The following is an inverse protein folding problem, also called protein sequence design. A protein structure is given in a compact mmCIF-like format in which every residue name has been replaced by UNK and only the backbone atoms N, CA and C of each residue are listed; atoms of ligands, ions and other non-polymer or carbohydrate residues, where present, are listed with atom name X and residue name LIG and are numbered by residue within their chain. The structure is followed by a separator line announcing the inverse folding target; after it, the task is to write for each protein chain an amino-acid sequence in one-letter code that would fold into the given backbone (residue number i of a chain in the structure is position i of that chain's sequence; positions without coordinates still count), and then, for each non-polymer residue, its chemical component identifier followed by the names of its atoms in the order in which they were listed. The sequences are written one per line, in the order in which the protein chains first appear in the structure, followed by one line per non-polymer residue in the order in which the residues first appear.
data_IF_937287368500
#
_entry.id   IF_937287368500
#
_cell.length_a   1.000
_cell.length_b   1.000
_cell.length_c   1.000
_cell.angle_alpha   90.00
_cell.angle_beta   90.00
_cell.angle_gamma   90.00
#
_symmetry.space_group_name_H-M   'P 1'
#
loop_
_entity.id
_entity.type
_entity.pdbx_description
1 polymer ?
#
# COMPACT_ATOMS: atom_id res chain seq x y z
N UNK A 1 -19.11 -22.69 1.99
CA UNK A 1 -17.69 -21.75 1.80
C UNK A 1 -17.83 -19.83 2.17
N UNK A 2 -17.27 -19.04 2.51
CA UNK A 2 -17.07 -17.41 2.88
C UNK A 2 -17.53 -17.39 1.20
N UNK A 3 -18.34 -16.11 0.91
CA UNK A 3 -18.39 -16.09 -0.38
C UNK A 3 -17.78 -14.10 -0.49
N UNK A 4 -17.23 -14.31 0.64
CA UNK A 4 -16.68 -12.78 0.58
C UNK A 4 -15.28 -12.48 1.40
N UNK A 5 -14.17 -11.77 1.07
CA UNK A 5 -12.68 -12.10 1.70
C UNK A 5 -12.72 -10.80 2.11
N UNK A 6 -11.84 -10.32 3.51
CA UNK A 6 -11.09 -9.07 3.67
C UNK A 6 -9.72 -9.41 3.12
N UNK A 7 -8.98 -8.21 2.25
CA UNK A 7 -7.92 -8.06 1.82
C UNK A 7 -7.30 -7.30 2.51
N UNK A 8 -5.78 -7.71 3.33
CA UNK A 8 -5.18 -6.84 3.95
C UNK A 8 -3.34 -6.66 3.21
N UNK A 9 -3.62 -5.42 3.10
CA UNK A 9 -2.07 -5.06 1.75
C UNK A 9 -1.35 -4.21 2.84
N UNK A 10 -0.17 -4.68 2.12
CA UNK A 10 0.82 -3.71 2.41
C UNK A 10 1.80 -2.90 1.35
N UNK A 11 2.43 -1.84 0.88
CA UNK A 11 2.59 -0.75 0.15
C UNK A 11 2.09 -1.03 -1.03
N UNK A 12 3.32 -1.63 -1.96
CA UNK A 12 2.70 -2.16 -3.71
C UNK A 12 1.53 -2.98 -3.70
N UNK A 13 0.97 -4.19 -2.69
CA UNK A 13 0.43 -4.63 -2.18
C UNK A 13 -1.07 -4.22 -1.98
N UNK A 14 -1.19 -2.75 -1.80
CA UNK A 14 -2.37 -2.08 -1.90
C UNK A 14 -2.87 -1.57 -3.21
N UNK A 15 -2.01 -1.22 -4.09
CA UNK A 15 -2.54 -0.95 -5.36
C UNK A 15 -3.36 -2.38 -5.76
N UNK A 16 -2.57 -3.53 -5.92
CA UNK A 16 -3.02 -4.70 -6.33
C UNK A 16 -4.34 -4.71 -5.86
N UNK A 17 -4.70 -5.02 -4.21
CA UNK A 17 -5.94 -5.20 -3.24
C UNK A 17 -6.87 -4.17 -3.79
N UNK A 18 -6.99 -2.84 -4.47
CA UNK A 18 -7.64 -2.03 -4.41
C UNK A 18 -8.47 -1.97 -6.30
N UNK A 19 -6.88 -2.82 -6.99
CA UNK A 19 -7.51 -2.76 -8.30
C UNK A 19 -8.45 -4.26 -8.25
N UNK A 20 -7.95 -5.12 -7.09
CA UNK A 20 -9.13 -5.87 -7.23
C UNK A 20 -10.50 -5.88 -6.33
N UNK A 21 -10.41 -5.04 -5.58
CA UNK A 21 -11.83 -4.55 -5.14
C UNK A 21 -12.53 -3.66 -5.93
N UNK A 22 -12.34 -3.04 -6.57
CA UNK A 22 -12.65 -2.53 -7.98
C UNK A 22 -12.89 -3.04 -8.68
N UNK A 23 -12.85 -4.01 -9.62
CA UNK A 23 -13.11 -5.20 -10.30
C UNK A 23 -14.07 -6.17 -9.87
N UNK A 24 -14.06 -6.48 -8.48
CA UNK A 24 -14.72 -7.56 -7.78
C UNK A 24 -15.39 -7.07 -6.41
N UNK A 25 -16.31 -6.01 -6.44
CA UNK A 25 -16.82 -5.30 -5.23
C UNK A 25 -17.67 -6.89 -4.63
N UNK A 26 -18.27 -7.35 -5.64
CA UNK A 26 -18.87 -8.64 -5.07
C UNK A 26 -18.28 -9.46 -3.87
N UNK A 27 -17.19 -9.50 -4.10
CA UNK A 27 -16.12 -10.77 -3.51
C UNK A 27 -15.61 -9.70 -2.30
N UNK A 28 -15.36 -8.67 -1.85
CA UNK A 28 -14.63 -8.00 -1.11
C UNK A 28 -15.78 -7.81 -0.06
N UNK A 29 -15.25 -7.89 1.23
CA UNK A 29 -15.96 -7.33 3.13
C UNK A 29 -15.57 -6.25 3.28
N UNK A 30 -14.39 -6.30 2.61
CA UNK A 30 -13.43 -5.18 3.72
C UNK A 30 -11.77 -4.89 2.71
N UNK A 31 -11.46 -4.06 2.48
CA UNK A 31 -10.05 -3.42 2.56
C UNK A 31 -9.18 -2.96 3.47
N UNK A 32 -7.97 -3.47 3.95
CA UNK A 32 -7.31 -2.84 4.62
C UNK A 32 -6.10 -2.20 4.14
N UNK A 33 -5.85 -1.25 4.22
CA UNK A 33 -4.35 -0.51 3.40
C UNK A 33 -3.14 -0.14 4.28
N UNK A 34 -2.04 -0.95 4.51
CA UNK A 34 -1.15 -0.58 5.38
C UNK A 34 0.00 0.04 4.73
N UNK A 35 0.67 1.48 4.62
CA UNK A 35 1.54 1.95 4.13
C UNK A 35 1.51 2.11 2.61
N UNK A 36 0.06 2.11 2.13
CA UNK A 36 -0.53 2.07 1.00
C UNK A 36 -0.14 2.84 -0.47
N UNK A 37 0.67 1.96 -1.70
CA UNK A 37 1.19 2.77 -2.69
C UNK A 37 0.46 2.99 -3.69
N UNK A 38 0.22 4.39 -4.50
CA UNK A 38 -1.31 4.99 -5.25
C UNK A 38 -0.37 6.17 -6.15
N UNK A 39 0.26 6.36 -5.49
CA UNK A 39 0.90 7.56 -6.17
C UNK A 39 2.62 7.74 -5.95
N UNK A 40 3.36 7.87 -7.45
CA UNK A 40 4.61 8.19 -6.79
C UNK A 40 4.89 9.42 -7.46
N UNK A 41 5.66 10.59 -5.90
CA UNK A 41 6.08 11.98 -6.88
C UNK A 41 7.90 11.75 -7.17
N UNK A 42 8.48 10.69 -7.24
CA UNK A 42 9.40 11.00 -7.50
C UNK A 42 9.74 11.26 -9.46
N UNK A 43 10.20 12.19 -9.56
CA UNK A 43 10.30 12.58 -11.38
C UNK A 43 11.06 11.84 -11.92
N UNK A 44 11.87 10.71 -11.31
CA UNK A 44 12.66 10.22 -12.01
C UNK A 44 11.75 8.76 -12.63
N UNK A 45 10.00 8.95 -12.28
CA UNK A 45 9.07 8.00 -12.71
C UNK A 45 9.37 8.39 -14.33
N UNK A 46 9.60 9.69 -14.91
CA UNK A 46 9.12 9.74 -16.33
C UNK A 46 9.88 9.06 -17.19
N UNK A 47 11.35 8.76 -16.65
CA UNK A 47 12.37 8.36 -17.34
C UNK A 47 12.92 6.92 -17.05
N UNK A 48 11.81 6.01 -16.91
CA UNK A 48 11.90 4.18 -16.07
C UNK A 48 11.52 3.81 -17.75
N UNK A 49 11.00 4.23 -18.42
CA UNK A 49 11.16 3.59 -19.98
C UNK A 49 12.33 3.68 -20.75
N UNK A 50 13.24 4.89 -20.40
CA UNK A 50 14.13 5.21 -20.70
C UNK A 50 15.37 3.96 -20.26
N UNK A 51 15.06 4.35 -18.38
CA UNK A 51 16.19 3.81 -17.71
C UNK A 51 16.31 1.72 -17.70
N UNK A 52 15.08 1.47 -18.21
CA UNK A 52 14.66 0.08 -18.28
C UNK A 52 15.53 -0.72 -19.98
N UNK A 53 16.02 0.25 -20.43
CA UNK A 53 16.79 -0.07 -21.46
C UNK A 53 18.29 0.35 -21.13
N UNK A 54 18.53 0.82 -20.27
CA UNK A 54 20.09 1.25 -20.13
C UNK A 54 20.63 0.63 -19.10
N UNK A 55 19.93 0.41 -18.11
CA UNK A 55 20.09 -0.34 -17.31
C UNK A 55 19.25 -1.74 -16.62
N UNK A 56 19.71 -2.96 -16.35
CA UNK A 56 18.63 -4.34 -16.37
C UNK A 56 17.99 -4.37 -14.91
N UNK A 57 19.24 -3.58 -13.51
CA UNK A 57 17.97 -3.21 -12.27
C UNK A 57 18.56 -2.21 -11.77
N UNK A 58 18.31 -1.92 -10.19
CA UNK A 58 19.15 -0.67 -9.62
C UNK A 58 18.83 -1.42 -8.31
N UNK A 59 19.32 -0.90 -6.86
CA UNK A 59 19.63 -1.49 -5.86
C UNK A 59 17.88 -1.40 -5.64
N UNK A 60 17.46 -2.51 -4.74
CA UNK A 60 16.78 -2.48 -3.95
C UNK A 60 16.35 -1.33 -2.81
N UNK A 61 14.80 -1.30 -2.13
CA UNK A 61 14.55 -0.84 -1.25
C UNK A 61 14.21 -1.34 -0.38
N UNK A 62 14.90 -1.29 0.84
CA UNK A 62 14.57 -2.51 1.94
C UNK A 62 14.96 -1.78 3.69
N UNK A 63 14.74 -2.22 4.97
CA UNK A 63 14.97 -2.23 5.73
C UNK A 63 14.58 -0.52 6.30
N UNK A 64 13.55 0.04 5.76
CA UNK A 64 12.72 1.65 6.13
C UNK A 64 11.70 1.28 7.68
N UNK A 65 12.55 0.78 8.62
CA UNK A 65 12.35 0.44 9.88
C UNK A 65 12.88 0.97 10.81
N UNK A 66 12.30 1.83 11.49
CA UNK A 66 12.82 2.78 12.85
C UNK A 66 12.93 1.81 13.93
N UNK A 67 12.41 0.65 14.33
CA UNK A 67 12.56 -0.07 15.45
C UNK A 67 14.52 -1.00 14.55
N UNK A 68 15.43 -0.73 15.90
CA UNK A 68 16.47 -0.78 14.89
C UNK A 68 16.88 -2.55 15.58
N UNK A 69 15.73 -3.36 16.04
CA UNK A 69 15.80 -4.68 16.26
C UNK A 69 15.01 -5.09 15.41
N UNK A 70 14.61 -4.13 14.38
CA UNK A 70 13.51 -5.08 13.31
C UNK A 70 14.77 -5.03 11.88
N UNK A 71 13.99 -6.07 10.79
CA UNK A 71 14.50 -6.43 9.91
C UNK A 71 14.01 -6.95 9.42
N UNK A 72 13.72 -6.77 7.64
CA UNK A 72 12.97 -6.81 6.33
C UNK A 72 13.93 -7.90 6.03
N UNK A 73 13.60 -9.25 5.29
CA UNK A 73 14.11 -9.67 4.18
C UNK A 73 13.88 -9.45 2.86
N UNK A 74 14.71 -8.50 2.41
CA UNK A 74 14.26 -7.61 0.53
C UNK A 74 15.33 -8.38 -0.36
N UNK A 75 15.00 -8.17 -1.68
CA UNK A 75 16.17 -8.46 -2.59
C UNK A 75 16.99 -7.01 -2.74
N UNK A 76 18.34 -7.32 -2.72
CA UNK A 76 19.32 -6.36 -2.77
C UNK A 76 19.11 -5.31 -4.53
N UNK A 77 18.51 -6.55 -5.24
CA UNK A 77 18.33 -5.50 -6.60
C UNK A 77 17.05 -5.80 -7.19
N UNK A 78 16.42 -4.47 -7.36
CA UNK A 78 15.19 -4.52 -7.98
C UNK A 78 15.48 -4.23 -10.18
N UNK A 79 14.07 -5.29 -10.42
CA UNK A 79 14.22 -5.12 -11.98
C UNK A 79 13.34 -4.12 -12.48
N UNK A 80 14.82 -2.99 -13.46
CA UNK A 80 14.15 -1.56 -13.71
C UNK A 80 12.52 -2.11 -15.04
N UNK A 81 12.71 -3.21 -15.77
CA UNK A 81 11.64 -3.44 -15.98
C UNK A 81 10.16 -4.12 -15.66
N UNK A 82 10.59 -4.58 -14.66
CA UNK A 82 9.73 -4.44 -13.22
C UNK A 82 8.94 -3.49 -12.76
N UNK A 83 10.07 -2.52 -12.48
CA UNK A 83 9.76 -0.91 -11.87
C UNK A 83 8.61 -0.51 -13.02
N UNK A 84 8.96 -0.92 -13.80
CA UNK A 84 8.30 0.61 -14.93
C UNK A 84 6.85 -0.50 -15.22
N UNK A 85 7.00 -1.67 -15.03
CA UNK A 85 5.21 -2.29 -15.21
C UNK A 85 4.39 -1.65 -14.02
N UNK A 86 5.33 -1.96 -12.58
CA UNK A 86 4.63 -1.01 -11.35
C UNK A 86 4.12 -0.09 -11.46
N UNK A 87 4.98 1.33 -12.04
CA UNK A 87 4.38 2.24 -12.38
C UNK A 87 3.37 2.12 -13.05
N UNK A 88 3.25 1.46 -14.14
CA UNK A 88 1.37 1.62 -14.97
C UNK A 88 0.65 1.05 -14.32
N UNK A 89 0.83 -0.13 -13.60
CA UNK A 89 -0.17 -1.08 -12.38
C UNK A 89 -0.95 0.29 -11.34
N UNK A 90 0.02 1.00 -11.01
CA UNK A 90 -0.36 2.11 -9.77
C UNK A 90 -1.33 2.94 -10.38
N UNK A 91 -0.84 3.68 -11.46
CA UNK A 91 -1.46 4.59 -12.31
C UNK A 91 -2.95 3.89 -12.55
N UNK A 92 -2.73 2.79 -12.84
CA UNK A 92 -4.22 2.14 -13.05
C UNK A 92 -5.29 2.23 -11.98
N UNK A 93 -4.44 1.34 -10.45
CA UNK A 93 -4.86 1.25 -9.54
C UNK A 93 -5.67 2.77 -8.81
N UNK A 94 -5.00 3.86 -9.15
CA UNK A 94 -5.70 4.89 -8.67
C UNK A 94 -6.65 5.55 -9.12
N UNK A 95 -6.93 5.32 -10.66
CA UNK A 95 -8.26 5.52 -10.83
C UNK A 95 -9.34 4.62 -11.04
N UNK A 96 -9.28 3.52 -10.29
CA UNK A 96 -9.92 2.74 -9.83
C UNK A 96 -10.78 2.93 -8.31
N UNK A 97 -10.30 3.96 -7.89
CA UNK A 97 -10.21 4.52 -6.26
C UNK A 97 -11.82 4.98 -6.03
N UNK A 98 -12.23 5.66 -7.19
CA UNK A 98 -14.00 5.40 -7.08
C UNK A 98 -14.57 4.64 -7.28
N UNK A 99 -14.17 3.58 -7.78
CA UNK A 99 -15.11 1.89 -8.04
C UNK A 99 -15.02 1.31 -6.95
N UNK A 100 -13.90 1.68 -5.69
CA UNK A 100 -14.03 0.89 -4.44
C UNK A 100 -15.26 1.77 -3.24
N UNK A 101 -15.97 0.67 -3.01
CA UNK A 101 -17.22 0.43 -2.17
C UNK A 101 -17.57 -0.20 -0.59
N UNK A 102 -16.49 -1.16 -0.35
CA UNK A 102 -16.72 -1.81 0.14
C UNK A 102 -15.48 -1.10 1.57
N UNK A 103 -16.13 -1.21 2.86
CA UNK A 103 -15.41 -0.48 4.10
C UNK A 103 -13.76 -0.49 3.91
N UNK A 104 -12.68 0.40 4.71
CA UNK A 104 -12.00 0.61 4.31
C UNK A 104 -11.03 1.04 5.64
N UNK A 105 -9.88 0.92 5.67
CA UNK A 105 -9.24 1.24 6.98
C UNK A 105 -7.78 1.18 5.91
N UNK A 106 -7.45 2.66 6.25
CA UNK A 106 -6.30 3.12 5.97
C UNK A 106 -5.18 2.98 6.95
N UNK A 107 -3.80 2.60 6.73
CA UNK A 107 -3.23 2.65 8.13
C UNK A 107 -1.56 3.32 7.31
N UNK A 108 -0.98 4.73 7.69
CA UNK A 108 0.21 5.30 6.73
C UNK A 108 1.05 5.50 8.67
N UNK A 109 2.26 5.94 8.06
CA UNK A 109 3.37 6.88 9.00
C UNK A 109 3.32 8.07 8.18
N UNK A 110 3.61 8.84 9.13
CA UNK A 110 3.87 10.08 8.83
C UNK A 110 5.03 10.39 8.06
N UNK A 111 6.06 9.35 9.02
CA UNK A 111 7.49 9.52 8.90
C UNK A 111 7.86 8.19 7.90
N UNK A 112 7.44 7.63 6.88
CA UNK A 112 7.30 6.61 5.82
C UNK A 112 8.12 7.26 4.93
N UNK A 113 9.75 6.77 4.61
CA UNK A 113 10.66 7.61 3.80
C UNK A 113 10.32 6.94 2.34
N UNK A 114 9.66 5.58 2.29
CA UNK A 114 9.55 5.26 0.97
C UNK A 114 8.37 5.27 0.12
N UNK A 115 7.19 5.77 0.68
CA UNK A 115 5.83 6.38 0.22
C UNK A 115 5.64 7.23 0.43
N UNK A 116 5.36 8.27 0.14
CA UNK A 116 5.28 9.85 0.88
C UNK A 116 3.87 9.48 1.24
N UNK A 117 3.46 9.92 2.39
CA UNK A 117 2.41 10.40 2.93
C UNK A 117 1.02 10.46 2.59
N UNK A 118 1.13 11.48 1.81
CA UNK A 118 0.17 12.05 0.69
C UNK A 118 -0.84 10.21 -0.11
N UNK A 119 0.00 9.36 -0.02
CA UNK A 119 -0.75 7.96 -0.99
C UNK A 119 -1.92 7.88 0.24
N UNK A 120 -2.17 7.98 1.58
CA UNK A 120 -2.88 7.65 2.72
C UNK A 120 -4.05 8.28 2.28
N UNK A 121 -4.00 9.73 1.99
CA UNK A 121 -4.88 10.82 2.09
C UNK A 121 -5.61 10.47 0.20
N UNK A 122 -4.80 10.36 -0.48
CA UNK A 122 -5.08 9.91 -1.83
C UNK A 122 -6.15 9.02 -2.19
N UNK A 123 -5.51 7.50 -0.90
CA UNK A 123 -6.45 6.75 -1.17
C UNK A 123 -7.93 6.28 -0.06
N UNK A 124 -7.77 7.02 0.80
CA UNK A 124 -8.68 7.73 1.95
C UNK A 124 -9.79 8.19 1.12
N UNK A 125 -9.69 9.54 0.49
CA UNK A 125 -10.12 10.29 0.06
C UNK A 125 -11.22 9.73 -1.82
N UNK A 126 -9.56 9.01 -2.04
CA UNK A 126 -10.52 8.72 -3.63
C UNK A 126 -11.52 7.37 -3.84
N UNK A 127 -12.02 6.75 -2.40
CA UNK A 127 -12.53 5.67 -2.44
C UNK A 127 -13.84 6.33 -2.29
N UNK A 128 -14.94 5.15 -3.15
CA UNK A 128 -16.55 5.48 -3.16
C UNK A 128 -16.68 4.83 -1.61
N UNK A 129 -16.18 4.54 -0.89
CA UNK A 129 -16.74 3.58 0.57
C UNK A 129 -17.09 5.03 1.44
N UNK A 130 -18.77 4.64 1.72
CA UNK A 130 -18.75 5.98 2.73
C UNK A 130 -18.37 5.04 4.38
N UNK A 131 -17.99 3.63 4.44
CA UNK A 131 -17.39 3.69 5.67
C UNK A 131 -15.75 3.20 5.22
N UNK A 132 -14.79 4.42 6.09
CA UNK A 132 -13.89 4.39 5.69
C UNK A 132 -12.94 5.01 6.91
N UNK A 133 -12.24 4.99 7.78
CA UNK A 133 -11.10 4.97 8.64
C UNK A 133 -9.47 5.52 8.32
N UNK A 134 -9.32 6.49 8.63
CA UNK A 134 -7.75 6.80 8.23
C UNK A 134 -6.86 6.61 9.81
N UNK A 135 -6.03 5.81 10.07
CA UNK A 135 -4.94 5.89 11.27
C UNK A 135 -3.84 6.03 10.90
N UNK A 136 -2.84 7.13 11.95
CA UNK A 136 -1.75 7.26 11.54
C UNK A 136 -0.89 7.08 12.77
N UNK A 137 0.27 6.52 12.56
CA UNK A 137 1.15 6.41 13.57
C UNK A 137 2.36 6.99 13.22
N UNK A 138 3.21 7.85 14.12
CA UNK A 138 3.97 8.04 14.01
C UNK A 138 5.58 7.91 14.68
N UNK A 139 5.61 6.41 14.94
CA UNK A 139 7.10 5.98 15.95
C UNK A 139 7.32 4.64 14.48
N UNK A 140 6.85 4.58 14.04
CA UNK A 140 7.38 3.72 12.58
C UNK A 140 7.81 4.47 11.20
N UNK A 141 8.18 3.85 10.81
CA UNK A 141 8.30 3.82 9.21
C UNK A 141 7.92 3.32 8.03
N UNK A 142 8.46 2.72 7.14
CA UNK A 142 7.66 2.11 6.27
C UNK A 142 6.93 0.89 6.27
N UNK A 143 7.69 0.31 6.95
CA UNK A 143 7.02 -1.00 6.96
C UNK A 143 6.72 -1.48 8.75
N UNK A 144 5.53 -0.71 8.25
CA UNK A 144 4.54 -1.00 9.80
C UNK A 144 4.22 -2.01 10.78
N UNK A 145 4.16 -2.62 9.82
CA UNK A 145 4.14 -4.41 10.08
C UNK A 145 5.21 -4.90 10.77
N UNK A 146 6.42 -4.71 10.99
CA UNK A 146 7.72 -4.83 11.80
C UNK A 146 8.10 -3.77 12.39
N UNK A 147 7.74 -2.40 12.68
CA UNK A 147 8.37 -1.89 13.15
C UNK A 147 7.72 -1.62 14.80
N UNK A 148 7.97 -0.25 14.97
CA UNK A 148 7.31 0.29 16.51
C UNK A 148 5.64 -0.19 16.54
N UNK A 149 5.19 0.31 15.82
CA UNK A 149 3.89 0.53 15.80
C UNK A 149 3.38 -0.87 15.78
N UNK A 150 3.59 -2.15 15.19
CA UNK A 150 3.43 -3.08 14.83
C UNK A 150 2.11 -3.64 15.61
N UNK A 151 1.86 -3.47 17.01
CA UNK A 151 1.02 -3.97 17.45
C UNK A 151 -0.62 -3.31 17.87
N UNK A 152 -0.32 -1.85 17.47
CA UNK A 152 -1.12 -1.19 17.25
C UNK A 152 -1.78 -1.39 15.80
N UNK A 153 -1.11 -1.54 14.79
CA UNK A 153 -1.69 -2.24 13.60
C UNK A 153 -2.25 -2.85 13.45
N UNK A 154 -1.75 -4.42 14.23
CA UNK A 154 -2.25 -5.67 13.96
C UNK A 154 -3.66 -5.56 14.97
N UNK A 155 -3.73 -4.85 16.01
CA UNK A 155 -5.08 -4.69 16.60
C UNK A 155 -6.42 -4.06 16.27
N UNK A 156 -5.64 -3.03 15.52
CA UNK A 156 -6.72 -1.93 14.88
C UNK A 156 -7.20 -2.64 12.89
N UNK A 157 -6.28 -3.51 12.60
CA UNK A 157 -7.04 -4.19 11.60
C UNK A 157 -8.06 -5.51 11.78
N UNK A 158 -7.52 -6.15 12.95
CA UNK A 158 -8.32 -7.35 14.06
C UNK A 158 -9.50 -6.43 14.17
N UNK A 159 -9.53 -5.62 15.02
CA UNK A 159 -10.91 -4.88 15.02
C UNK A 159 -11.65 -4.03 14.53
N UNK A 160 -11.12 -3.70 12.77
CA UNK A 160 -11.61 -3.35 11.86
C UNK A 160 -12.53 -4.60 11.13
N UNK A 161 -11.65 -6.01 11.42
CA UNK A 161 -12.16 -7.07 10.14
C UNK A 161 -13.49 -7.95 11.60
N UNK A 162 -12.96 -7.84 12.67
CA UNK A 162 -13.88 -8.35 13.88
C UNK A 162 -15.23 -7.83 13.31
N UNK A 163 -15.61 -6.52 13.49
CA UNK A 163 -16.75 -5.32 13.57
C UNK A 163 -17.55 -5.57 12.50
N UNK A 164 -17.02 -6.24 11.17
CA UNK A 164 -17.49 -6.26 9.92
C UNK A 164 -17.48 -7.58 9.50
N UNK A 165 -17.46 -8.94 10.03
CA UNK A 165 -17.23 -9.94 9.78
C UNK A 165 -18.75 -10.94 10.02
#
# INVERSE_FOLDING_TARGET
GRDRVFLVSLSFGSALAIDFAARHPEKVAGLVTLAGLVLIRDPRRFFAGVIRRVTKSIPGVANDIADPEGAEIAYERFPTSAGHQMLQFIKGARRSLPRVSCPLLVMHSHNDHTVHPDNALEIHDGVASSDKELIWVDDSYHVITLDVDRHRVYQSTYEFIKNRS
#
